data_IF_166276018059
#
_entry.id   IF_166276018059
#
_cell.length_a   1.000
_cell.length_b   1.000
_cell.length_c   1.000
_cell.angle_alpha   90.00
_cell.angle_beta   90.00
_cell.angle_gamma   90.00
#
_symmetry.space_group_name_H-M   'P 1'
#
loop_
_entity.id
_entity.type
_entity.pdbx_description
1 polymer ?
#
# COMPACT_ATOMS: atom_id res chain seq x y z
N UNK A 1 17.55 -15.40 -14.30
CA UNK A 1 16.90 -14.22 -14.95
C UNK A 1 15.35 -14.78 -15.38
N UNK A 2 14.34 -14.00 -14.98
CA UNK A 2 13.34 -14.77 -15.17
C UNK A 2 12.98 -13.74 -16.60
N UNK A 3 13.26 -14.84 -18.03
CA UNK A 3 13.40 -14.22 -19.36
C UNK A 3 12.06 -13.54 -18.81
N UNK A 4 11.37 -12.27 -19.74
CA UNK A 4 10.18 -11.81 -20.48
C UNK A 4 10.06 -12.65 -21.32
N UNK A 5 8.52 -13.43 -21.19
CA UNK A 5 8.00 -13.77 -22.11
C UNK A 5 6.67 -13.04 -22.53
N UNK A 6 7.35 -12.45 -23.74
CA UNK A 6 6.53 -11.16 -24.70
C UNK A 6 5.04 -12.53 -24.74
N UNK A 7 4.19 -11.64 -24.99
CA UNK A 7 2.67 -12.13 -24.98
C UNK A 7 2.65 -13.17 -26.23
N UNK A 8 1.76 -14.39 -26.41
CA UNK A 8 1.84 -14.94 -27.53
C UNK A 8 1.26 -14.58 -28.22
N UNK A 9 1.67 -14.65 -29.86
CA UNK A 9 0.28 -13.41 -31.06
C UNK A 9 -0.98 -14.15 -31.08
N UNK A 10 -1.28 -15.67 -30.40
CA UNK A 10 -1.93 -15.60 -30.25
C UNK A 10 -3.00 -14.92 -28.79
N UNK A 11 -2.45 -14.92 -27.91
CA UNK A 11 -2.76 -13.93 -26.80
C UNK A 11 -3.73 -12.88 -27.09
N UNK A 12 -2.15 -11.88 -28.01
CA UNK A 12 -2.43 -10.89 -28.32
C UNK A 12 -3.98 -10.50 -29.70
N UNK A 13 -3.92 -11.51 -29.86
CA UNK A 13 -4.83 -11.80 -31.30
C UNK A 13 -6.08 -11.88 -30.14
N UNK A 14 -6.33 -12.58 -29.14
CA UNK A 14 -7.58 -12.68 -28.79
C UNK A 14 -7.77 -11.59 -27.81
N UNK A 15 -6.66 -10.94 -27.58
CA UNK A 15 -7.14 -9.52 -26.75
C UNK A 15 -7.46 -8.64 -27.65
N UNK A 16 -6.89 -8.66 -29.13
CA UNK A 16 -7.50 -7.55 -29.59
C UNK A 16 -9.18 -7.69 -30.15
N UNK A 17 -9.78 -8.45 -29.80
CA UNK A 17 -11.05 -8.60 -30.10
C UNK A 17 -11.90 -8.94 -28.96
N UNK A 18 -11.08 -8.07 -27.74
CA UNK A 18 -11.65 -8.01 -26.15
C UNK A 18 -12.42 -6.68 -25.84
N UNK A 19 -13.04 -6.56 -24.48
CA UNK A 19 -13.37 -5.24 -24.31
C UNK A 19 -11.83 -4.28 -24.11
N UNK A 20 -10.70 -5.32 -23.91
CA UNK A 20 -9.29 -4.76 -23.69
C UNK A 20 -8.43 -4.87 -24.52
N UNK A 21 -8.74 -4.36 -25.79
CA UNK A 21 -8.29 -4.59 -27.12
C UNK A 21 -7.08 -3.21 -27.32
N UNK A 22 -7.34 -2.27 -25.89
CA UNK A 22 -6.33 -1.37 -26.40
C UNK A 22 -4.88 -1.01 -26.09
N UNK A 23 -5.24 -2.33 -24.83
CA UNK A 23 -3.71 -3.04 -23.99
C UNK A 23 -2.60 -3.43 -25.28
N UNK A 24 -3.49 -4.07 -26.24
CA UNK A 24 -2.30 -5.01 -26.99
C UNK A 24 -1.40 -3.98 -28.56
N UNK A 25 -1.71 -2.51 -28.21
CA UNK A 25 -1.38 -1.25 -28.80
C UNK A 25 -0.74 -0.46 -27.79
N UNK A 26 -0.46 -0.63 -26.12
CA UNK A 26 0.43 -0.10 -25.46
C UNK A 26 2.05 -0.15 -25.51
N UNK A 27 2.49 0.39 -25.80
CA UNK A 27 3.83 1.00 -25.36
C UNK A 27 4.52 0.73 -23.84
N UNK A 28 5.01 -0.55 -23.41
CA UNK A 28 5.27 -0.79 -22.34
C UNK A 28 6.56 -0.79 -22.44
N UNK A 29 7.49 0.14 -21.07
CA UNK A 29 8.52 0.24 -20.97
C UNK A 29 9.49 -0.88 -20.94
N UNK A 30 10.72 -1.07 -21.77
CA UNK A 30 11.49 -1.78 -21.22
C UNK A 30 11.84 -2.49 -20.04
N UNK A 31 11.64 -3.90 -19.78
CA UNK A 31 11.93 -4.25 -18.50
C UNK A 31 13.40 -3.93 -17.74
N UNK A 32 14.58 -4.02 -18.72
CA UNK A 32 15.87 -3.65 -18.04
C UNK A 32 15.57 -2.50 -17.23
N UNK A 33 14.52 -1.78 -17.87
CA UNK A 33 15.13 0.10 -17.15
C UNK A 33 14.19 0.00 -15.87
N UNK A 34 13.03 -0.66 -15.47
CA UNK A 34 12.24 -0.45 -14.66
C UNK A 34 12.58 -1.92 -14.00
N UNK A 35 13.48 -2.51 -13.65
CA UNK A 35 14.18 -3.63 -12.36
C UNK A 35 13.48 -2.94 -11.12
N UNK A 36 13.13 -4.06 -10.62
CA UNK A 36 12.19 -3.39 -8.84
C UNK A 36 11.19 -2.62 -9.09
N UNK A 37 10.47 -2.08 -10.26
CA UNK A 37 9.21 -1.32 -10.37
C UNK A 37 7.76 -1.96 -11.00
N UNK A 38 7.14 -1.68 -10.28
CA UNK A 38 5.46 -2.54 -10.57
C UNK A 38 4.24 -1.66 -11.85
N UNK A 39 5.02 -0.17 -11.89
CA UNK A 39 4.56 0.11 -13.44
C UNK A 39 4.72 -0.12 -14.38
N UNK A 40 4.01 -0.25 -15.18
CA UNK A 40 4.59 -0.71 -16.66
C UNK A 40 5.09 0.08 -17.68
N UNK A 41 4.49 1.74 -17.28
CA UNK A 41 3.90 2.66 -18.10
C UNK A 41 4.51 4.14 -17.35
N UNK A 42 4.83 5.21 -17.75
CA UNK A 42 4.75 6.63 -17.29
C UNK A 42 4.12 7.71 -18.07
N UNK A 43 2.72 7.18 -18.35
CA UNK A 43 1.84 8.11 -18.88
C UNK A 43 1.51 9.01 -18.26
N UNK A 44 1.68 10.83 -18.29
CA UNK A 44 1.60 11.72 -17.78
C UNK A 44 0.34 11.84 -16.88
N UNK A 45 0.31 12.66 -16.04
CA UNK A 45 -0.82 12.18 -15.27
C UNK A 45 -1.93 13.14 -15.36
N UNK A 46 -2.84 13.12 -14.86
CA UNK A 46 -4.47 13.02 -15.48
C UNK A 46 -4.59 14.66 -16.02
N UNK A 47 -4.19 15.22 -14.76
CA UNK A 47 -4.11 16.70 -14.43
C UNK A 47 -3.43 17.53 -15.74
N UNK A 48 -2.25 17.27 -15.96
CA UNK A 48 -1.62 17.64 -16.94
C UNK A 48 -1.92 17.90 -18.35
N UNK A 49 -1.69 19.32 -18.92
CA UNK A 49 -2.33 19.91 -20.34
C UNK A 49 -1.12 19.29 -21.19
N UNK A 50 -0.01 18.71 -21.25
CA UNK A 50 0.57 17.62 -22.11
C UNK A 50 0.87 16.69 -22.34
N UNK A 51 0.81 15.94 -22.93
CA UNK A 51 1.21 14.47 -22.88
C UNK A 51 2.93 14.73 -23.51
N UNK A 52 3.46 13.84 -23.00
CA UNK A 52 5.44 13.43 -23.59
C UNK A 52 4.91 11.97 -23.70
N UNK A 53 5.62 11.68 -24.82
CA UNK A 53 5.90 10.53 -25.59
C UNK A 53 7.17 9.78 -25.90
N UNK A 54 8.01 9.05 -25.58
CA UNK A 54 9.14 8.76 -26.43
C UNK A 54 8.69 8.36 -27.81
N UNK A 55 9.39 8.59 -29.01
CA UNK A 55 9.42 7.87 -30.00
C UNK A 55 10.83 7.66 -30.54
N UNK A 56 11.39 6.86 -31.52
CA UNK A 56 12.84 6.87 -32.09
C UNK A 56 12.30 7.94 -33.66
N UNK A 57 13.80 8.66 -33.28
CA UNK A 57 13.39 9.80 -34.21
C UNK A 57 14.31 9.33 -35.57
N UNK A 58 14.81 8.36 -35.42
CA UNK A 58 15.51 7.45 -37.06
C UNK A 58 17.28 7.61 -36.58
N UNK A 59 17.52 7.97 -35.52
CA UNK A 59 18.87 8.29 -35.59
C UNK A 59 19.61 7.57 -34.65
N UNK A 60 20.80 7.27 -35.57
CA UNK A 60 21.52 5.93 -34.65
C UNK A 60 22.13 6.37 -33.66
N UNK A 61 21.82 7.52 -33.13
CA UNK A 61 22.49 8.07 -31.60
C UNK A 61 22.07 7.40 -29.97
N UNK A 62 21.74 6.62 -30.35
CA UNK A 62 20.81 5.83 -29.11
C UNK A 62 21.55 5.41 -28.01
N UNK A 63 21.93 6.75 -27.23
CA UNK A 63 23.17 6.16 -25.68
C UNK A 63 21.81 5.62 -24.62
N UNK A 64 22.03 4.07 -24.54
CA UNK A 64 21.19 3.53 -23.60
C UNK A 64 20.58 4.40 -22.72
N UNK A 65 18.86 4.44 -22.77
CA UNK A 65 18.10 5.37 -21.73
C UNK A 65 18.82 4.91 -20.16
N UNK A 66 18.60 5.63 -19.11
CA UNK A 66 19.16 5.12 -17.74
C UNK A 66 17.85 4.57 -16.77
N UNK A 67 18.31 3.61 -15.98
CA UNK A 67 17.33 2.96 -15.28
C UNK A 67 16.46 4.27 -14.34
N UNK A 68 15.22 3.52 -13.80
CA UNK A 68 14.73 4.42 -13.68
C UNK A 68 15.11 4.32 -11.80
N UNK A 69 15.76 5.63 -11.23
CA UNK A 69 16.97 5.53 -10.06
C UNK A 69 15.44 6.50 -9.24
N UNK A 70 15.46 5.63 -7.78
CA UNK A 70 14.78 6.46 -7.04
C UNK A 70 15.31 7.87 -6.51
N UNK A 71 14.07 9.15 -6.27
CA UNK A 71 14.67 10.35 -6.42
C UNK A 71 13.89 10.36 -5.52
N UNK A 72 14.51 11.01 -4.05
CA UNK A 72 13.64 11.87 -2.88
C UNK A 72 13.76 13.41 -2.75
N UNK A 73 12.74 13.98 -2.43
CA UNK A 73 12.17 15.04 -2.48
C UNK A 73 12.13 15.54 -1.45
N UNK A 74 12.97 16.60 -0.81
CA UNK A 74 12.58 17.47 0.87
C UNK A 74 10.95 18.48 0.20
N UNK A 75 10.06 17.75 1.27
CA UNK A 75 8.93 18.82 1.56
C UNK A 75 8.62 19.16 3.20
N UNK A 76 8.20 20.14 3.50
CA UNK A 76 7.84 20.45 4.92
C UNK A 76 6.60 21.20 4.76
N UNK A 77 5.96 20.38 5.74
CA UNK A 77 4.38 20.06 5.79
C UNK A 77 3.69 20.91 6.79
N UNK A 78 2.92 21.52 6.49
CA UNK A 78 2.60 22.68 7.15
C UNK A 78 1.46 21.74 8.37
N UNK A 79 1.20 20.65 8.06
CA UNK A 79 0.50 19.91 9.10
C UNK A 79 0.38 18.74 8.22
N UNK A 80 0.60 17.44 9.03
CA UNK A 80 0.62 15.99 8.90
C UNK A 80 -0.48 15.07 9.37
N UNK A 81 -1.63 15.43 10.07
CA UNK A 81 -2.73 14.89 10.51
C UNK A 81 -3.35 15.17 9.19
N UNK A 82 -3.98 13.95 8.74
CA UNK A 82 -5.24 14.09 7.74
C UNK A 82 -6.40 13.69 8.17
N UNK A 83 -7.40 14.16 7.90
CA UNK A 83 -8.86 13.25 8.42
C UNK A 83 -9.40 12.81 6.94
N UNK A 84 -10.49 12.03 7.02
CA UNK A 84 -11.50 11.53 6.24
C UNK A 84 -12.92 11.37 6.72
N UNK A 85 -13.94 11.30 6.34
CA UNK A 85 -14.90 10.66 6.36
C UNK A 85 -15.55 9.53 5.86
N UNK A 86 -14.57 8.79 5.36
CA UNK A 86 -15.22 7.45 5.00
C UNK A 86 -15.95 6.43 5.58
N UNK A 87 -17.04 6.24 5.07
CA UNK A 87 -17.37 5.05 5.86
C UNK A 87 -17.10 3.70 6.15
N UNK A 88 -16.40 3.13 5.10
CA UNK A 88 -15.60 2.20 4.69
C UNK A 88 -14.02 1.40 5.63
N UNK A 89 -13.77 2.86 6.10
CA UNK A 89 -12.13 2.32 6.56
C UNK A 89 -12.65 3.08 8.62
N UNK A 90 -11.96 2.21 9.43
CA UNK A 90 -12.08 2.02 10.58
C UNK A 90 -11.43 3.45 11.14
N UNK A 91 -10.95 4.17 10.65
CA UNK A 91 -10.35 5.41 10.88
C UNK A 91 -10.89 6.94 10.73
N UNK A 92 -10.40 7.84 10.78
CA UNK A 92 -10.61 9.41 11.16
C UNK A 92 -9.37 9.84 10.31
N UNK A 93 -8.60 9.69 10.94
CA UNK A 93 -7.15 10.44 11.23
C UNK A 93 -6.48 9.71 10.74
N UNK A 94 -5.30 10.06 9.83
CA UNK A 94 -3.94 9.66 9.63
C UNK A 94 -3.17 10.13 9.23
N UNK A 95 -1.58 9.94 9.53
CA UNK A 95 -0.46 10.27 8.93
C UNK A 95 0.16 9.85 8.22
N UNK A 96 0.64 10.56 6.94
CA UNK A 96 1.65 9.64 5.76
C UNK A 96 2.94 11.10 5.95
N UNK A 97 4.22 10.52 6.53
CA UNK A 97 5.62 10.95 6.34
C UNK A 97 5.89 11.14 5.00
N UNK A 98 5.36 10.75 4.15
CA UNK A 98 5.90 10.16 2.74
C UNK A 98 4.45 10.50 1.92
N UNK A 99 5.04 11.10 0.56
CA UNK A 99 4.00 10.72 -0.87
C UNK A 99 5.18 9.97 -1.86
N UNK A 100 3.84 8.97 -2.50
CA UNK A 100 4.56 8.24 -3.19
C UNK A 100 4.89 6.77 -2.17
N UNK A 101 5.06 5.58 -2.80
CA UNK A 101 5.78 4.75 -2.18
C UNK A 101 6.56 3.48 -3.07
N UNK A 102 7.87 3.24 -2.37
CA UNK A 102 8.63 2.54 -2.85
C UNK A 102 8.55 1.02 -3.11
N UNK A 103 7.49 0.55 -2.14
CA UNK A 103 7.05 -0.87 -2.78
C UNK A 103 6.54 -1.09 -3.93
N UNK A 104 6.02 0.38 -4.78
CA UNK A 104 5.63 -0.31 -6.17
C UNK A 104 4.61 -1.15 -6.75
N UNK A 105 3.33 -1.32 -5.95
CA UNK A 105 2.57 -2.39 -5.78
C UNK A 105 1.77 -1.56 -6.93
N UNK A 106 1.81 -2.61 -8.15
CA UNK A 106 0.89 -2.57 -9.26
C UNK A 106 -0.38 -2.42 -9.36
N UNK A 107 -1.18 -2.80 -8.08
CA UNK A 107 -2.70 -2.25 -7.93
C UNK A 107 -2.66 -1.37 -6.69
N UNK A 108 -1.75 -0.92 -6.12
CA UNK A 108 -1.82 0.31 -5.35
C UNK A 108 -2.95 1.57 -5.61
N UNK A 109 -3.71 1.86 -5.08
CA UNK A 109 -5.30 2.71 -5.09
C UNK A 109 -4.52 3.82 -4.83
N UNK A 110 -2.91 4.10 -4.01
CA UNK A 110 -2.64 5.50 -3.56
C UNK A 110 -2.04 5.88 -4.94
N UNK A 111 -1.50 5.10 -6.11
CA UNK A 111 -1.30 5.67 -7.43
C UNK A 111 -1.37 7.37 -7.87
N UNK A 112 -3.01 7.08 -7.91
CA UNK A 112 -3.57 8.51 -8.32
C UNK A 112 -3.15 9.33 -7.49
N UNK A 113 -2.86 9.65 -6.05
CA UNK A 113 -2.41 10.81 -5.76
C UNK A 113 -0.76 11.61 -6.23
N UNK A 114 -0.18 10.94 -7.05
CA UNK A 114 1.22 11.53 -7.65
C UNK A 114 0.18 12.40 -8.87
N UNK A 115 -0.74 11.92 -9.40
CA UNK A 115 -1.74 13.31 -10.27
C UNK A 115 -1.60 14.68 -9.56
N UNK A 116 -1.90 14.78 -8.60
CA UNK A 116 -2.19 16.25 -7.99
C UNK A 116 -0.80 17.08 -7.70
N UNK A 117 0.18 16.17 -8.09
CA UNK A 117 1.64 16.93 -7.92
C UNK A 117 2.15 17.32 -9.30
N UNK A 118 1.24 16.86 -10.27
CA UNK A 118 2.02 16.64 -11.26
C UNK A 118 2.45 15.56 -12.44
N UNK A 119 2.70 14.77 -11.51
CA UNK A 119 3.41 13.60 -11.68
C UNK A 119 2.52 12.36 -12.06
N UNK A 120 3.32 11.26 -13.15
CA UNK A 120 2.84 10.19 -13.20
C UNK A 120 2.02 9.25 -12.03
N UNK A 121 1.04 8.38 -12.48
CA UNK A 121 0.73 7.53 -11.33
C UNK A 121 1.67 6.53 -11.62
N UNK A 122 2.19 6.20 -12.87
CA UNK A 122 2.85 5.21 -13.15
C UNK A 122 4.28 4.95 -12.23
N UNK A 123 5.52 5.03 -13.36
CA UNK A 123 6.86 4.82 -12.42
C UNK A 123 6.77 6.01 -11.44
N UNK A 124 6.77 7.03 -11.43
CA UNK A 124 6.93 8.70 -10.67
C UNK A 124 6.41 7.98 -9.31
N UNK A 125 4.99 7.42 -9.16
CA UNK A 125 4.51 7.51 -7.98
C UNK A 125 5.63 6.69 -6.67
N UNK A 126 6.18 5.60 -7.68
CA UNK A 126 7.48 4.72 -6.98
C UNK A 126 8.61 5.22 -6.93
N UNK A 127 9.25 6.44 -7.73
CA UNK A 127 10.18 6.56 -8.13
C UNK A 127 10.52 7.80 -7.49
N UNK A 128 9.45 8.84 -7.30
CA UNK A 128 9.69 10.33 -6.81
C UNK A 128 9.28 10.14 -5.36
N UNK A 129 9.94 10.43 -4.05
CA UNK A 129 9.23 9.99 -3.02
C UNK A 129 9.02 11.11 -2.59
N UNK A 130 8.45 11.68 -1.91
CA UNK A 130 7.96 13.43 -1.12
C UNK A 130 8.58 12.58 0.20
N UNK A 131 9.39 13.51 1.10
CA UNK A 131 9.96 13.26 2.27
C UNK A 131 9.75 14.40 3.03
N UNK A 132 8.96 14.43 4.15
CA UNK A 132 8.24 15.44 5.01
C UNK A 132 8.74 15.48 6.10
N UNK A 133 10.24 16.00 5.87
CA UNK A 133 11.12 16.41 7.20
C UNK A 133 11.43 16.68 8.29
N UNK A 134 9.89 17.59 8.12
CA UNK A 134 9.25 18.42 9.31
C UNK A 134 8.34 17.41 9.92
N UNK A 135 8.00 16.05 9.54
CA UNK A 135 6.91 15.46 10.03
C UNK A 135 6.86 15.04 11.55
N UNK A 136 8.04 15.09 12.41
CA UNK A 136 7.94 14.73 13.85
C UNK A 136 7.32 16.32 14.33
N UNK A 137 8.26 17.16 14.16
CA UNK A 137 7.82 18.62 14.57
C UNK A 137 6.28 19.13 14.72
N UNK A 138 5.89 18.69 13.61
CA UNK A 138 4.95 19.10 13.09
C UNK A 138 3.79 18.83 13.54
N UNK A 139 3.74 17.07 13.49
CA UNK A 139 3.07 16.64 14.74
C UNK A 139 2.99 16.94 16.37
N UNK A 140 3.91 17.18 16.77
CA UNK A 140 4.50 17.54 17.89
C UNK A 140 3.23 18.66 18.03
N UNK A 141 3.87 19.88 17.25
CA UNK A 141 2.89 21.07 17.02
C UNK A 141 1.35 20.83 17.16
N UNK A 142 0.69 19.88 16.38
CA UNK A 142 -0.77 20.11 16.28
C UNK A 142 -1.29 18.64 17.51
N UNK A 143 -0.58 17.93 18.09
CA UNK A 143 -0.85 17.49 19.54
C UNK A 143 -1.09 18.39 20.68
N UNK A 144 0.07 19.49 20.43
CA UNK A 144 0.24 20.36 21.59
C UNK A 144 -1.32 21.91 21.59
N UNK A 145 -1.78 21.52 20.18
CA UNK A 145 -3.30 22.41 20.46
C UNK A 145 -4.07 22.28 21.30
N UNK A 146 -4.33 23.80 22.08
CA UNK A 146 -5.27 23.63 23.11
C UNK A 146 -6.66 23.38 23.13
N UNK A 147 -6.74 22.85 21.92
CA UNK A 147 -8.07 21.90 21.76
C UNK A 147 -8.17 20.41 21.27
N UNK A 148 -6.84 20.17 20.86
CA UNK A 148 -6.44 18.84 20.65
C UNK A 148 -7.67 17.84 21.76
N UNK A 149 -8.34 16.88 20.73
CA UNK A 149 -8.58 15.73 21.08
C UNK A 149 -8.06 14.12 20.35
N UNK A 150 -7.64 13.32 21.29
CA UNK A 150 -7.06 12.07 20.91
C UNK A 150 -8.24 11.18 20.45
N UNK A 151 -7.86 11.07 19.28
CA UNK A 151 -7.94 9.51 18.04
C UNK A 151 -7.25 9.09 17.57
N UNK A 152 -7.58 7.52 17.55
CA UNK A 152 -6.63 6.82 16.65
C UNK A 152 -5.89 7.45 15.56
N UNK A 153 -4.72 7.40 14.99
CA UNK A 153 -4.13 7.79 13.80
C UNK A 153 -3.56 6.50 13.10
N UNK A 154 -4.15 6.43 11.97
CA UNK A 154 -3.69 5.26 11.06
C UNK A 154 -2.79 5.89 10.34
N UNK A 155 -1.40 5.21 10.09
CA UNK A 155 -0.53 4.71 9.46
C UNK A 155 -0.42 3.46 8.51
N UNK A 156 0.25 4.32 6.98
CA UNK A 156 0.15 3.08 6.29
C UNK A 156 -1.44 3.04 4.86
N UNK A 157 -1.45 4.42 5.21
CA UNK A 157 -3.23 4.90 4.25
C UNK A 157 -3.15 5.37 2.74
N UNK A 158 -1.64 6.19 2.38
CA UNK A 158 -1.40 6.45 1.48
C UNK A 158 0.10 6.03 1.08
N UNK A 159 0.63 5.78 1.70
CA UNK A 159 2.56 5.46 1.79
C UNK A 159 2.39 4.26 2.97
N UNK A 160 3.25 3.76 2.57
CA UNK A 160 4.21 2.43 3.75
C UNK A 160 4.81 3.48 4.28
N UNK A 161 4.77 3.37 5.92
CA UNK A 161 5.50 4.31 6.50
C UNK A 161 6.95 3.39 7.40
N UNK A 162 7.08 2.20 6.82
CA UNK A 162 8.52 1.38 6.71
C UNK A 162 8.77 1.09 5.17
N UNK A 163 8.63 1.95 4.55
CA UNK A 163 9.52 1.83 2.84
C UNK A 163 10.63 2.13 2.66
N UNK A 164 11.24 1.97 2.00
CA UNK A 164 13.07 1.50 2.34
C UNK A 164 13.66 3.36 2.22
N UNK A 165 13.21 4.88 2.26
CA UNK A 165 13.38 6.04 2.37
C UNK A 165 13.27 5.72 4.04
N UNK A 166 12.68 4.85 4.94
CA UNK A 166 12.24 5.13 6.08
C UNK A 166 13.85 4.84 6.60
N UNK A 167 14.68 4.06 6.14
CA UNK A 167 16.07 3.13 7.23
C UNK A 167 16.99 4.40 7.16
N UNK A 168 17.22 5.33 6.37
CA UNK A 168 18.08 6.80 6.09
C UNK A 168 16.89 8.35 7.06
N UNK A 169 15.54 8.33 7.08
CA UNK A 169 14.89 9.44 7.41
C UNK A 169 14.68 8.96 9.13
N UNK A 170 13.91 7.52 9.29
CA UNK A 170 13.81 7.30 10.56
C UNK A 170 12.50 8.55 10.96
N UNK A 171 11.65 8.69 10.24
CA UNK A 171 10.54 9.89 10.84
C UNK A 171 9.30 8.39 10.96
N UNK A 172 8.92 7.39 10.47
CA UNK A 172 7.92 7.01 10.86
C UNK A 172 8.47 6.72 12.60
N UNK A 173 9.56 6.18 12.92
CA UNK A 173 10.34 5.96 14.48
C UNK A 173 9.61 7.18 15.40
N UNK A 174 10.26 8.33 14.85
CA UNK A 174 10.31 10.10 15.73
C UNK A 174 8.85 10.01 15.59
N UNK A 175 8.01 9.40 14.61
CA UNK A 175 6.81 9.52 15.14
C UNK A 175 5.77 9.07 16.05
N UNK A 176 6.64 7.66 16.03
CA UNK A 176 6.33 6.77 17.43
C UNK A 176 6.72 7.10 18.62
N UNK A 177 8.06 7.84 18.76
CA UNK A 177 8.26 8.01 19.84
C UNK A 177 7.18 9.53 20.27
N UNK A 178 6.70 10.15 19.56
CA UNK A 178 6.12 11.12 19.79
C UNK A 178 4.53 10.67 20.27
N UNK A 179 4.46 9.52 19.43
CA UNK A 179 2.94 8.83 20.11
C UNK A 179 3.31 8.33 21.41
N UNK A 180 4.48 7.47 21.87
CA UNK A 180 4.80 7.17 23.29
C UNK A 180 4.72 8.16 24.46
N UNK A 181 5.21 8.89 23.83
CA UNK A 181 5.87 10.40 25.05
C UNK A 181 4.24 10.79 25.06
N UNK A 182 2.85 11.08 24.37
CA UNK A 182 1.96 12.02 24.10
C UNK A 182 0.71 10.79 24.73
N UNK A 183 1.65 9.69 25.06
CA UNK A 183 0.39 8.04 24.89
C UNK A 183 -0.75 8.42 24.01
N UNK A 184 -0.50 8.30 22.92
CA UNK A 184 -1.65 8.79 21.73
C UNK A 184 -1.70 7.26 21.33
N UNK A 185 -2.73 6.96 20.77
CA UNK A 185 -3.34 5.97 19.58
C UNK A 185 -3.14 5.78 18.43
N UNK A 186 -2.49 4.66 18.28
CA UNK A 186 -1.85 4.92 16.47
C UNK A 186 -1.92 3.36 16.41
N UNK A 187 -2.43 3.39 14.71
CA UNK A 187 -2.79 2.06 14.07
C UNK A 187 -1.95 2.34 12.93
N UNK A 188 -1.03 0.79 12.76
CA UNK A 188 -0.24 0.77 11.95
C UNK A 188 -0.09 -0.42 10.89
N UNK A 189 -0.48 0.15 9.13
CA UNK A 189 -0.49 -1.08 8.28
C UNK A 189 0.57 -1.26 7.66
N UNK A 190 1.79 -2.29 7.36
CA UNK A 190 2.38 -2.12 6.55
C UNK A 190 3.43 -3.59 5.60
N UNK A 191 3.54 -3.40 4.66
CA UNK A 191 4.11 -4.30 3.61
C UNK A 191 5.84 -4.50 4.35
N UNK A 192 6.39 -4.09 5.25
CA UNK A 192 7.92 -4.35 5.40
C UNK A 192 8.34 -5.17 6.53
N UNK A 193 9.43 -5.48 6.47
CA UNK A 193 9.70 -6.28 8.04
C UNK A 193 11.00 -4.98 8.75
N UNK A 194 11.16 -3.59 8.38
CA UNK A 194 11.24 -3.08 8.85
C UNK A 194 10.73 -2.33 10.01
N UNK A 195 9.58 -2.52 10.17
CA UNK A 195 8.52 -2.59 11.59
C UNK A 195 9.17 -3.30 12.69
N UNK A 196 10.33 -3.96 12.53
CA UNK A 196 10.73 -4.88 13.66
C UNK A 196 11.59 -4.16 14.69
N UNK A 197 12.18 -3.11 13.68
CA UNK A 197 13.36 -2.20 14.22
C UNK A 197 12.48 -1.21 15.26
N UNK A 198 11.65 -1.11 15.03
CA UNK A 198 11.15 -0.26 16.42
C UNK A 198 9.95 -0.92 17.50
N UNK A 199 10.76 -2.37 17.36
CA UNK A 199 9.75 -3.06 18.60
C UNK A 199 9.80 -2.47 20.10
N UNK A 200 10.81 -1.98 20.38
CA UNK A 200 11.34 -1.40 21.46
C UNK A 200 10.19 -0.20 21.95
N UNK A 201 9.61 0.55 21.15
CA UNK A 201 8.38 1.29 21.23
C UNK A 201 6.91 0.91 20.84
N UNK A 202 6.65 -0.10 20.18
CA UNK A 202 5.86 -0.83 20.05
C UNK A 202 5.19 -1.50 21.06
N UNK A 203 6.38 -1.91 21.91
CA UNK A 203 6.43 -3.31 22.54
C UNK A 203 5.16 -1.75 24.00
N UNK A 204 5.75 -1.07 24.37
CA UNK A 204 5.81 0.04 25.58
C UNK A 204 4.20 0.56 25.00
N UNK A 205 4.13 0.91 24.07
CA UNK A 205 2.67 1.40 23.07
C UNK A 205 1.58 0.54 23.11
N UNK A 206 2.03 -1.38 23.64
CA UNK A 206 1.21 -1.86 23.39
C UNK A 206 0.21 -2.80 25.09
N UNK A 207 1.76 -2.61 25.54
CA UNK A 207 1.23 -2.58 27.03
C UNK A 207 0.22 -1.48 27.72
N UNK A 208 0.35 -0.05 26.88
CA UNK A 208 -0.98 0.91 27.12
C UNK A 208 -1.86 0.80 26.66
N UNK A 209 -2.34 -0.25 25.54
CA UNK A 209 -3.34 -0.77 24.58
C UNK A 209 -3.92 0.62 23.44
N UNK A 210 -2.36 0.87 22.92
CA UNK A 210 -2.07 2.32 22.25
C UNK A 210 -2.09 2.02 20.97
N UNK A 211 -1.54 0.79 20.18
CA UNK A 211 -0.72 0.04 19.07
C UNK A 211 -1.85 -0.94 18.84
N UNK A 212 -1.89 -0.86 17.62
CA UNK A 212 -2.31 -2.47 16.85
C UNK A 212 -1.82 -2.33 14.84
N UNK A 213 -0.92 -3.58 14.65
CA UNK A 213 -0.73 -3.60 13.68
C UNK A 213 -1.21 -4.93 12.81
N UNK A 214 -1.63 -4.16 11.78
CA UNK A 214 -1.50 -5.10 10.40
C UNK A 214 -0.78 -4.73 9.52
N UNK A 215 -0.10 -6.35 8.86
CA UNK A 215 0.72 -6.41 8.30
C UNK A 215 0.29 -7.07 6.82
N UNK A 216 0.31 -6.35 5.93
CA UNK A 216 -0.23 -6.82 4.43
C UNK A 216 0.34 -8.28 3.77
N UNK A 217 -0.07 -9.29 3.29
CA UNK A 217 0.66 -10.37 2.83
C UNK A 217 -0.55 -10.74 1.73
N UNK A 218 0.00 -10.60 0.62
CA UNK A 218 -1.07 -11.01 -0.59
C UNK A 218 -0.90 -12.12 -1.16
N UNK A 219 0.30 -12.80 -1.04
CA UNK A 219 0.52 -14.22 -1.60
C UNK A 219 1.99 -14.89 -0.98
N UNK A 220 1.69 -16.19 -0.53
CA UNK A 220 3.08 -17.15 0.12
C UNK A 220 3.77 -17.07 -0.87
N UNK A 221 3.55 -16.92 -2.21
CA UNK A 221 4.84 -17.13 -3.50
C UNK A 221 5.72 -15.91 -3.53
N UNK A 222 7.32 -16.37 -3.07
CA UNK A 222 7.93 -15.27 -3.67
C UNK A 222 8.19 -14.97 -4.74
N UNK A 223 8.03 -15.17 -6.07
CA UNK A 223 7.60 -15.06 -7.32
C UNK A 223 6.65 -14.23 -7.74
N UNK A 224 5.79 -14.61 -7.48
CA UNK A 224 4.47 -13.84 -7.61
C UNK A 224 4.69 -11.83 -6.54
N UNK A 225 4.86 -12.32 -5.13
CA UNK A 225 5.28 -11.07 -4.76
C UNK A 225 6.38 -10.08 -5.22
N UNK A 226 7.80 -10.81 -5.70
CA UNK A 226 8.14 -9.91 -6.55
C UNK A 226 7.53 -9.24 -7.96
N UNK A 227 6.81 -9.93 -8.67
CA UNK A 227 5.82 -9.40 -9.87
C UNK A 227 4.95 -7.83 -9.44
N UNK A 228 3.96 -8.39 -8.24
CA UNK A 228 3.20 -7.67 -7.68
C UNK A 228 3.83 -6.37 -6.92
N UNK A 229 4.51 -6.53 -6.31
CA UNK A 229 4.93 -5.63 -4.89
C UNK A 229 6.54 -5.52 -4.56
N UNK A 230 7.40 -5.44 -5.89
CA UNK A 230 9.05 -5.66 -6.41
C UNK A 230 9.85 -5.19 -5.17
N UNK A 231 9.61 -4.52 -4.23
CA UNK A 231 10.51 -3.57 -2.92
C UNK A 231 9.81 -3.94 -2.26
N UNK A 232 8.68 -4.65 -1.56
CA UNK A 232 8.05 -5.31 -0.14
C UNK A 232 9.25 -5.97 0.01
N UNK A 233 8.99 -6.31 1.67
CA UNK A 233 9.82 -7.17 1.84
C UNK A 233 8.64 -8.46 1.28
N UNK A 234 9.48 -9.50 1.56
CA UNK A 234 9.39 -11.17 0.83
C UNK A 234 8.35 -11.92 2.04
N UNK A 235 7.57 -12.51 1.48
CA UNK A 235 6.24 -13.44 2.21
C UNK A 235 6.87 -13.73 3.63
N UNK A 236 7.80 -14.27 3.60
CA UNK A 236 8.58 -15.44 4.45
C UNK A 236 9.15 -14.36 5.63
N UNK A 237 9.74 -12.79 5.25
CA UNK A 237 10.46 -11.71 6.06
C UNK A 237 8.24 -11.21 6.50
N UNK A 238 7.84 -10.92 5.89
CA UNK A 238 6.70 -10.64 6.89
C UNK A 238 5.97 -11.05 7.94
N UNK A 239 6.24 -12.63 7.16
CA UNK A 239 5.90 -13.90 8.54
C UNK A 239 6.28 -13.92 10.00
N UNK A 240 7.40 -13.57 9.82
CA UNK A 240 8.29 -13.49 10.65
C UNK A 240 8.56 -11.74 11.30
N UNK A 241 7.94 -10.86 10.99
CA UNK A 241 7.67 -10.05 11.03
C UNK A 241 6.39 -10.03 12.45
N UNK A 242 5.56 -10.74 12.06
CA UNK A 242 4.24 -11.01 12.51
C UNK A 242 4.75 -11.65 13.73
N UNK A 243 5.66 -12.73 14.13
CA UNK A 243 5.79 -13.55 14.79
C UNK A 243 6.41 -12.95 16.04
N UNK A 244 7.28 -11.92 15.68
CA UNK A 244 8.75 -11.29 16.19
C UNK A 244 7.26 -10.22 17.14
N UNK A 245 6.37 -9.33 16.54
CA UNK A 245 5.39 -8.70 16.95
C UNK A 245 4.72 -9.42 17.86
N UNK A 246 3.78 -10.47 17.72
CA UNK A 246 3.20 -11.16 18.65
C UNK A 246 3.80 -11.84 19.85
N UNK A 247 5.06 -12.07 19.55
CA UNK A 247 6.19 -12.64 20.71
C UNK A 247 6.14 -11.23 21.92
N UNK A 248 6.08 -10.43 21.28
CA UNK A 248 6.47 -9.02 21.91
C UNK A 248 5.30 -8.12 22.53
N UNK A 249 4.08 -8.97 21.96
CA UNK A 249 2.99 -8.63 22.72
C UNK A 249 1.95 -7.82 22.24
N UNK A 250 2.41 -7.52 20.91
CA UNK A 250 2.06 -6.14 19.82
C UNK A 250 0.39 -6.81 19.54
N UNK A 251 -0.41 -6.55 19.38
CA UNK A 251 -1.92 -6.90 18.84
C UNK A 251 -1.43 -6.92 17.53
N UNK A 252 -1.27 -8.03 16.94
CA UNK A 252 -0.97 -8.24 15.23
C UNK A 252 -2.46 -8.72 14.38
N UNK A 253 -2.98 -7.87 13.29
CA UNK A 253 -3.81 -8.42 12.31
C UNK A 253 -2.82 -8.95 11.03
N UNK A 254 -3.65 -9.61 10.28
CA UNK A 254 -2.93 -9.98 8.64
C UNK A 254 -4.30 -9.27 7.94
N UNK A 255 -3.67 -9.03 6.50
CA UNK A 255 -4.39 -7.87 5.69
C UNK A 255 -3.82 -8.59 4.32
N UNK A 256 -4.99 -9.53 4.01
CA UNK A 256 -4.96 -10.56 3.10
C UNK A 256 -5.47 -9.33 1.99
N UNK A 257 -4.47 -8.55 1.63
CA UNK A 257 -5.15 -7.44 0.53
C UNK A 257 -3.52 -6.99 -0.18
N UNK A 258 -4.71 -6.70 -1.45
CA UNK A 258 -5.79 -6.96 -2.40
C UNK A 258 -5.82 -8.92 -2.72
N UNK A 259 -6.63 -9.42 -2.60
CA UNK A 259 -7.51 -10.73 -3.31
C UNK A 259 -8.08 -10.49 -4.41
N UNK A 260 -6.97 -10.53 -5.49
CA UNK A 260 -7.31 -10.65 -6.77
C UNK A 260 -7.50 -11.82 -7.54
N UNK A 261 -8.60 -12.08 -8.39
CA UNK A 261 -9.75 -12.90 -8.75
C UNK A 261 -8.11 -13.56 -9.87
N UNK A 262 -8.29 -14.92 -9.56
CA UNK A 262 -7.30 -15.78 -10.51
C UNK A 262 -6.12 -15.74 -10.47
N UNK A 263 -5.53 -14.78 -9.89
CA UNK A 263 -3.91 -14.32 -9.50
C UNK A 263 -3.86 -14.98 -8.02
N UNK A 264 -4.14 -14.73 -7.38
CA UNK A 264 -3.65 -14.88 -5.34
C UNK A 264 -4.99 -15.21 -4.64
N UNK A 265 -5.82 -15.33 -4.59
CA UNK A 265 -7.32 -15.62 -4.56
C UNK A 265 -6.98 -16.87 -4.11
N UNK A 266 -6.68 -17.93 -4.83
CA UNK A 266 -6.33 -19.49 -3.99
C UNK A 266 -5.66 -19.60 -2.98
N UNK A 267 -4.47 -18.14 -2.99
CA UNK A 267 -3.96 -18.66 -1.29
C UNK A 267 -4.64 -18.01 -0.46
N UNK A 268 -5.68 -17.74 -0.15
CA UNK A 268 -6.73 -16.68 0.82
C UNK A 268 -6.28 -17.73 2.30
N UNK A 269 -7.00 -18.66 2.46
CA UNK A 269 -6.91 -19.57 3.51
C UNK A 269 -5.30 -19.85 3.72
N UNK A 270 -4.75 -20.38 2.78
CA UNK A 270 -2.71 -20.54 3.15
C UNK A 270 -2.48 -19.54 3.78
N UNK A 271 -2.61 -18.17 3.58
CA UNK A 271 -2.15 -16.98 3.81
C UNK A 271 -2.85 -16.93 5.36
N UNK A 272 -3.85 -17.03 5.82
CA UNK A 272 -4.51 -16.86 6.69
C UNK A 272 -4.15 -17.96 8.04
N UNK A 273 -3.90 -19.07 7.50
CA UNK A 273 -3.44 -20.15 8.07
C UNK A 273 -1.65 -19.84 9.12
N UNK A 274 -1.07 -19.53 7.92
CA UNK A 274 0.80 -19.48 8.01
C UNK A 274 0.24 -18.04 8.87
N UNK A 275 -0.70 -16.93 8.76
CA UNK A 275 -0.35 -15.55 9.73
C UNK A 275 -0.88 -16.18 10.90
N UNK A 276 -2.04 -17.09 11.23
CA UNK A 276 -2.07 -17.25 12.54
C UNK A 276 -1.17 -18.57 13.14
N UNK A 277 -0.34 -19.41 12.90
CA UNK A 277 0.72 -19.90 13.34
C UNK A 277 1.48 -18.94 13.38
N UNK A 278 1.65 -17.51 13.05
CA UNK A 278 2.90 -16.73 13.52
C UNK A 278 2.42 -15.50 14.34
N UNK A 279 0.84 -16.40 15.13
CA UNK A 279 0.84 -15.16 16.45
C UNK A 279 -0.52 -14.34 16.17
N UNK A 280 -0.95 -13.94 14.71
CA UNK A 280 -1.62 -12.71 14.06
C UNK A 280 -3.33 -13.47 14.84
N UNK A 281 -3.50 -12.17 15.25
CA UNK A 281 -5.32 -12.56 15.96
C UNK A 281 -6.03 -12.19 15.45
N UNK A 282 -6.12 -11.71 13.97
CA UNK A 282 -7.15 -11.00 13.66
C UNK A 282 -6.79 -11.15 11.79
N UNK A 283 -7.65 -11.22 11.37
CA UNK A 283 -7.59 -11.06 9.70
C UNK A 283 -8.45 -10.36 8.69
N UNK A 284 -8.17 -9.72 8.11
CA UNK A 284 -9.38 -9.11 6.84
C UNK A 284 -8.73 -9.26 5.31
N UNK A 285 -9.92 -9.09 4.56
CA UNK A 285 -9.41 -9.12 3.20
C UNK A 285 -10.17 -7.56 2.33
N UNK A 286 -9.56 -7.21 1.70
CA UNK A 286 -9.87 -6.32 0.67
C UNK A 286 -10.09 -7.12 -0.77
N UNK A 287 -11.23 -6.67 -1.83
CA UNK A 287 -10.78 -6.94 -3.50
C UNK A 287 -10.37 -6.04 -3.89
N UNK A 288 -9.44 -6.26 -4.93
CA UNK A 288 -8.97 -5.31 -5.95
C UNK A 288 -9.67 -4.02 -6.25
N UNK A 289 -9.14 -3.06 -6.30
CA UNK A 289 -9.69 -1.72 -6.34
C UNK A 289 -8.71 -0.86 -7.64
N UNK A 290 -9.17 -0.76 -8.30
CA UNK A 290 -8.80 -0.08 -10.44
C UNK A 290 -9.27 1.25 -9.85
N UNK A 291 -9.13 2.59 -8.72
CA UNK A 291 -9.30 3.64 -8.96
C UNK A 291 -8.69 4.34 -10.12
N UNK A 292 -9.39 5.13 -10.46
CA UNK A 292 -8.74 6.30 -11.91
C UNK A 292 -7.14 5.16 -12.63
N UNK A 293 -6.13 5.89 -12.60
CA UNK A 293 -4.71 5.41 -13.18
C UNK A 293 -4.66 3.72 -12.79
N UNK A 294 -4.88 3.04 -11.72
CA UNK A 294 -4.43 2.21 -11.50
C UNK A 294 -5.09 0.91 -12.15
N UNK A 295 -6.44 1.06 -12.73
CA UNK A 295 -6.99 0.75 -13.43
C UNK A 295 -6.06 0.34 -15.04
N UNK A 296 -5.34 1.21 -15.64
CA UNK A 296 -4.26 0.74 -16.57
C UNK A 296 -3.33 0.51 -16.29
N UNK A 297 -2.79 0.67 -15.11
CA UNK A 297 -1.11 0.28 -14.50
C UNK A 297 -1.10 -0.95 -14.22
N UNK A 298 -2.48 -1.29 -13.65
CA UNK A 298 -3.17 -3.08 -13.47
C UNK A 298 -2.72 -3.72 -14.46
N UNK A 299 -3.68 -3.50 -15.88
CA UNK A 299 -3.89 -3.80 -16.89
C UNK A 299 -2.68 -4.24 -18.00
N UNK A 300 -1.66 -3.34 -17.35
CA UNK A 300 -0.40 -3.59 -17.96
C UNK A 300 0.36 -4.42 -17.57
N UNK A 301 0.55 -4.39 -16.17
CA UNK A 301 1.08 -5.27 -15.75
C UNK A 301 0.71 -6.50 -15.64
N UNK A 302 -0.80 -6.74 -16.00
CA UNK A 302 -1.19 -7.93 -16.11
C UNK A 302 -0.74 -8.64 -17.12
N UNK A 303 -0.75 -7.84 -18.30
CA UNK A 303 -0.56 -8.49 -19.72
C UNK A 303 0.95 -8.54 -19.77
N UNK A 304 1.64 -8.18 -19.11
CA UNK A 304 3.62 -8.52 -19.17
C UNK A 304 3.48 -9.88 -18.21
N UNK A 305 2.81 -9.72 -16.99
CA UNK A 305 3.18 -10.81 -16.53
C UNK A 305 2.16 -12.53 -16.45
N UNK A 306 1.22 -12.05 -17.04
CA UNK A 306 0.28 -13.19 -17.21
C UNK A 306 -0.74 -12.79 -18.83
N UNK A 307 -0.17 -12.55 -19.58
CA UNK A 307 -0.92 -12.37 -21.30
C UNK A 307 -1.77 -13.06 -21.30
N UNK A 308 -1.97 -14.30 -21.06
CA UNK A 308 -2.79 -15.50 -21.34
C UNK A 308 -3.96 -15.97 -20.66
N UNK A 309 -3.96 -14.82 -19.43
CA UNK A 309 -5.02 -14.40 -17.86
C UNK A 309 -5.64 -13.26 -17.95
N UNK A 310 -5.27 -12.14 -18.50
CA UNK A 310 -5.92 -10.75 -19.10
C UNK A 310 -7.31 -11.03 -19.02
N UNK A 311 -7.94 -11.60 -20.12
CA UNK A 311 -9.31 -11.65 -20.23
C UNK A 311 -9.61 -12.11 -19.13
N UNK A 312 -9.59 -13.52 -18.60
CA UNK A 312 -10.31 -13.75 -17.32
C UNK A 312 -10.20 -13.05 -16.17
N UNK A 313 -8.65 -13.13 -15.72
CA UNK A 313 -8.79 -11.73 -14.51
C UNK A 313 -9.66 -10.94 -14.54
N UNK A 314 -9.81 -10.08 -15.64
CA UNK A 314 -10.46 -8.29 -15.71
C UNK A 314 -12.14 -9.24 -16.05
N UNK A 315 -12.13 -10.22 -16.52
CA UNK A 315 -13.98 -10.68 -16.75
C UNK A 315 -14.61 -10.62 -15.29
N UNK A 316 -13.82 -11.92 -14.41
CA UNK A 316 -13.81 -11.99 -12.95
C UNK A 316 -13.87 -10.64 -11.87
N UNK A 317 -12.72 -9.44 -12.34
CA UNK A 317 -13.19 -8.20 -11.84
C UNK A 317 -14.41 -7.41 -11.91
N UNK A 318 -14.61 -7.35 -13.33
CA UNK A 318 -16.36 -7.17 -13.46
C UNK A 318 -17.09 -7.69 -12.75
N UNK A 319 -17.12 -8.67 -12.94
CA UNK A 319 -18.39 -9.64 -12.82
C UNK A 319 -18.13 -8.67 -10.72
N UNK A 320 -17.28 -8.61 -10.26
CA UNK A 320 -17.29 -8.26 -8.83
C UNK A 320 -18.06 -7.03 -8.51
N UNK A 321 -17.90 -6.43 -9.76
CA UNK A 321 -18.28 -4.86 -10.17
C UNK A 321 -19.64 -4.31 -10.58
N UNK A 322 -20.49 -5.51 -10.93
CA UNK A 322 -21.80 -4.92 -11.92
C UNK A 322 -21.49 -4.79 -13.13
N UNK A 323 -19.92 -5.34 -13.87
CA UNK A 323 -19.68 -5.11 -15.40
C UNK A 323 -18.36 -3.80 -15.57
N UNK A 324 -18.35 -2.92 -14.49
CA UNK A 324 -17.14 -2.24 -14.29
C UNK A 324 -15.81 -2.48 -14.31
N UNK A 325 -15.10 -2.01 -14.46
CA UNK A 325 -13.56 -1.80 -13.65
C UNK A 325 -13.29 -1.63 -12.49
N UNK A 326 -14.18 -0.97 -12.00
CA UNK A 326 -14.21 -0.52 -10.49
C UNK A 326 -15.60 0.33 -10.57
N UNK A 327 -15.90 0.27 -9.30
CA UNK A 327 -17.16 0.89 -8.13
C UNK A 327 -16.48 1.65 -7.19
N UNK A 328 -16.85 3.02 -7.17
CA UNK A 328 -16.40 3.75 -6.10
C UNK A 328 -17.39 3.89 -5.40
N UNK A 329 -18.84 3.25 -5.41
CA UNK A 329 -19.96 3.16 -4.12
C UNK A 329 -19.35 2.78 -2.69
N UNK A 330 -19.61 3.74 -1.75
CA UNK A 330 -19.27 3.21 -0.56
C UNK A 330 -19.96 1.73 0.01
N UNK A 331 -19.84 0.80 0.99
CA UNK A 331 -19.88 -0.23 1.43
C UNK A 331 -19.37 -1.13 0.06
N UNK A 332 -19.68 -1.00 -0.99
CA UNK A 332 -19.21 -2.24 -2.18
C UNK A 332 -18.21 -1.86 -2.61
N UNK A 333 -16.71 -1.14 -2.63
CA UNK A 333 -15.83 -0.82 -3.62
C UNK A 333 -14.75 -1.67 -3.03
N UNK A 334 -14.95 -2.09 -1.92
CA UNK A 334 -13.83 -2.83 -1.20
C UNK A 334 -14.00 -4.38 -1.16
N UNK A 335 -15.31 -4.67 -1.13
CA UNK A 335 -16.41 -6.11 -1.12
C UNK A 335 -16.92 -6.66 -1.77
N UNK A 336 -17.43 -5.81 -2.76
CA UNK A 336 -17.56 -6.24 -4.34
C UNK A 336 -18.99 -6.84 -4.13
N UNK A 337 -19.72 -7.33 -5.16
CA UNK A 337 -20.99 -7.51 -5.69
C UNK A 337 -21.07 -9.19 -6.40
N UNK A 338 -22.30 -9.60 -6.18
CA UNK A 338 -22.42 -11.11 -7.18
C UNK A 338 -21.26 -12.42 -6.35
N UNK A 339 -21.91 -13.98 -6.89
CA UNK A 339 -21.32 -14.82 -6.84
C UNK A 339 -19.99 -14.86 -6.00
N UNK A 340 -18.75 -14.50 -7.01
CA UNK A 340 -17.44 -14.20 -6.75
C UNK A 340 -17.15 -13.89 -5.54
N UNK A 341 -17.46 -12.22 -5.31
CA UNK A 341 -17.49 -11.66 -4.13
C UNK A 341 -17.94 -12.44 -2.93
N UNK A 342 -19.26 -13.02 -3.37
CA UNK A 342 -19.60 -13.67 -2.20
C UNK A 342 -19.27 -15.10 -1.37
N UNK A 343 -18.45 -16.05 -2.58
CA UNK A 343 -17.83 -16.97 -2.17
C UNK A 343 -16.63 -16.16 -1.77
N UNK A 344 -15.82 -15.68 -2.22
CA UNK A 344 -14.80 -15.05 -1.34
C UNK A 344 -14.45 -14.53 -0.36
N UNK A 345 -15.81 -14.34 0.52
CA UNK A 345 -16.20 -13.58 1.86
C UNK A 345 -16.50 -14.83 2.67
N UNK A 346 -17.37 -15.81 2.11
CA UNK A 346 -17.24 -16.63 2.79
C UNK A 346 -16.45 -17.76 3.59
N UNK A 347 -15.72 -17.53 2.27
CA UNK A 347 -13.50 -18.43 2.87
C UNK A 347 -13.31 -17.49 3.30
N UNK A 348 -13.04 -16.23 3.24
CA UNK A 348 -12.85 -16.11 4.26
C UNK A 348 -13.12 -15.98 5.88
N UNK A 349 -14.33 -15.57 5.66
CA UNK A 349 -15.08 -16.22 7.02
C UNK A 349 -15.08 -17.11 7.68
N UNK A 350 -14.97 -18.69 7.13
CA UNK A 350 -14.67 -20.00 7.33
C UNK A 350 -13.37 -20.01 7.98
N UNK A 351 -12.64 -19.66 6.78
CA UNK A 351 -11.04 -19.74 7.49
C UNK A 351 -10.74 -18.89 8.92
N UNK A 352 -11.39 -17.49 9.10
CA UNK A 352 -11.32 -16.93 10.04
C UNK A 352 -11.50 -17.69 11.38
N UNK A 353 -12.85 -18.45 11.35
CA UNK A 353 -13.69 -19.15 13.04
C UNK A 353 -12.56 -20.16 12.61
N UNK A 354 -11.83 -20.86 11.51
CA UNK A 354 -11.51 -22.20 11.32
C UNK A 354 -9.81 -22.04 12.04
N UNK A 355 -8.93 -20.90 11.71
CA UNK A 355 -8.10 -20.63 12.29
C UNK A 355 -8.17 -19.22 13.56
N UNK A 356 -9.00 -19.12 14.21
CA UNK A 356 -9.25 -18.31 15.35
C UNK A 356 -8.74 -16.67 15.09
N UNK A 357 -8.92 -16.55 14.03
CA UNK A 357 -8.43 -14.83 13.40
C UNK A 357 -9.72 -14.12 13.38
N UNK A 358 -10.85 -14.64 14.11
CA UNK A 358 -12.16 -14.01 14.52
C UNK A 358 -11.78 -12.58 15.27
N UNK A 359 -10.78 -12.97 15.98
CA UNK A 359 -10.55 -12.35 17.24
C UNK A 359 -10.83 -10.85 17.51
N UNK A 360 -11.55 -9.91 17.82
CA UNK A 360 -12.04 -8.40 17.72
C UNK A 360 -10.53 -8.09 18.55
N UNK A 361 -9.57 -7.19 17.69
CA UNK A 361 -8.70 -6.49 18.23
C UNK A 361 -8.99 -5.39 19.94
N UNK A 362 -8.61 -5.93 20.58
CA UNK A 362 -9.46 -4.02 21.35
C UNK A 362 -8.91 -3.00 20.89
N UNK A 363 -9.83 -1.94 21.18
CA UNK A 363 -9.91 -0.57 21.10
C UNK A 363 -9.00 -0.05 21.62
N UNK A 364 -8.74 0.84 20.89
CA UNK A 364 -7.20 1.60 21.07
C UNK A 364 -7.47 2.69 22.53
N UNK A 365 -7.22 3.03 23.32
CA UNK A 365 -7.40 4.14 24.56
C UNK A 365 -6.61 5.16 24.14
N UNK A 366 -7.68 6.15 24.15
CA UNK A 366 -7.41 7.59 23.99
C UNK A 366 -7.80 8.61 24.97
N UNK A 367 -8.01 7.80 26.68
CA UNK A 367 -7.98 8.35 28.16
C UNK A 367 -6.44 8.59 28.57
N UNK A 368 -5.69 8.00 28.17
CA UNK A 368 -4.46 8.38 28.96
C UNK A 368 -3.52 9.21 27.91
N UNK A 369 -4.30 10.20 26.90
CA UNK A 369 -3.38 11.35 26.51
C UNK A 369 -3.07 12.00 26.96
N UNK A 370 -1.83 12.65 26.75
CA UNK A 370 -0.82 13.59 27.31
C UNK A 370 -0.57 14.69 26.23
N UNK A 371 -0.82 15.98 26.62
CA UNK A 371 -0.12 17.32 25.20
C UNK A 371 1.43 16.83 25.83
N UNK A 372 2.08 17.21 24.84
CA UNK A 372 3.57 17.54 25.05
C UNK A 372 3.59 18.57 25.36
N UNK A 373 5.11 18.46 25.81
CA UNK A 373 5.19 19.95 26.25
C UNK A 373 6.00 20.36 25.28
N UNK A 374 5.62 22.10 25.01
CA UNK A 374 5.99 22.87 24.42
C UNK A 374 6.96 23.18 24.78
N UNK A 375 8.44 23.64 23.93
CA UNK A 375 9.43 24.20 24.29
C UNK A 375 8.69 25.92 24.20
N UNK A 376 8.74 26.17 25.34
CA UNK A 376 8.53 28.06 25.60
C UNK A 376 10.25 28.76 24.49
N UNK A 377 10.14 28.75 23.09
CA UNK A 377 11.30 29.71 22.96
C UNK A 377 11.12 31.07 23.43
N UNK A 378 10.08 31.50 24.14
CA UNK A 378 9.87 32.86 24.38
C UNK A 378 10.84 33.03 26.75
N UNK A 379 10.78 32.01 26.58
CA UNK A 379 11.22 31.80 27.96
C UNK A 379 12.63 31.62 28.62
N UNK A 380 13.41 31.29 27.33
CA UNK A 380 15.12 30.99 27.52
C UNK A 380 15.49 32.82 27.61
N UNK A 381 15.23 33.69 27.61
CA UNK A 381 15.25 35.33 27.43
C UNK A 381 15.33 36.13 28.45
N UNK A 382 15.27 35.35 30.25
CA UNK A 382 15.19 36.08 31.12
C UNK A 382 16.39 35.28 32.14
#
# INVERSE_FOLDING_TARGET
MALYQAPSFEALEKLSRSRDADLARRELLNPDRIRGRGAQSNISGRFEKQKREGFDDGWDNVEPLPIFETVEHVERAKTIITTNDSPDIGFERSINAYRGCEHGCSYCFARPTHAFLGHSAGIEFERDIYVKVNAVEALRAELGARNYKPKPIAMGTNTDPYQMSERKHKLTRGILEVMLETRHPVMITTKSALIVRDLDILTELAKLNLVKVAISMTTMDHKLSRKMEPRASSPARRLEAIRLLSEAGVPVAVFASPMIPAINDMELERILDAAAAQGARSASMILLRLPGEVRDIFREWLLRHFPDRVRHVLALVRDTRGGKDYDARWGTRMTGEGPYATLLRQRLDKARERYGLDVKLPGLRTDLFVAPKLEDKQMSLF
#
